data_IF_789747474914
#
_entry.id   IF_789747474914
#
_cell.length_a   1.000
_cell.length_b   1.000
_cell.length_c   1.000
_cell.angle_alpha   90.00
_cell.angle_beta   90.00
_cell.angle_gamma   90.00
#
_symmetry.space_group_name_H-M   'P 1'
#
loop_
_entity.id
_entity.type
_entity.pdbx_description
1 polymer ?
#
# COMPACT_ATOMS: atom_id res chain seq x y z
N UNK A 1 14.51 -32.00 -22.08
CA UNK A 1 14.48 -30.35 -21.81
C UNK A 1 13.45 -29.88 -20.45
N UNK A 2 13.91 -29.97 -19.54
CA UNK A 2 13.53 -30.20 -18.27
C UNK A 2 12.32 -29.22 -18.19
N UNK A 3 11.16 -29.66 -17.37
CA UNK A 3 10.20 -28.76 -16.67
C UNK A 3 11.32 -28.51 -15.77
N UNK A 4 11.63 -26.81 -15.70
CA UNK A 4 12.12 -25.75 -14.97
C UNK A 4 10.41 -25.35 -14.03
N UNK A 5 10.25 -26.26 -13.27
CA UNK A 5 9.33 -26.23 -11.71
C UNK A 5 10.22 -25.21 -11.23
N UNK A 6 10.07 -23.51 -11.34
CA UNK A 6 10.38 -22.70 -10.38
C UNK A 6 9.11 -22.68 -9.48
N UNK A 7 9.43 -23.19 -8.07
CA UNK A 7 8.87 -23.30 -6.99
C UNK A 7 10.11 -22.15 -6.38
N UNK A 8 9.60 -21.02 -6.92
CA UNK A 8 9.65 -19.86 -6.12
C UNK A 8 9.17 -19.66 -4.86
N UNK A 9 10.10 -19.95 -3.54
CA UNK A 9 9.72 -19.86 -2.10
C UNK A 9 8.28 -19.13 -1.93
N UNK A 10 7.25 -19.41 -1.23
CA UNK A 10 5.79 -18.64 -1.64
C UNK A 10 6.67 -17.09 -0.62
N UNK A 11 7.29 -16.72 0.02
CA UNK A 11 8.09 -16.10 0.61
C UNK A 11 8.21 -14.87 -0.82
N UNK A 12 9.15 -15.24 -1.52
CA UNK A 12 9.66 -14.58 -2.55
C UNK A 12 8.38 -13.88 -3.66
N UNK A 13 7.40 -14.52 -3.89
CA UNK A 13 6.15 -14.38 -5.02
C UNK A 13 5.45 -13.23 -4.17
N UNK A 14 5.57 -12.94 -2.48
CA UNK A 14 5.01 -12.20 -1.71
C UNK A 14 5.48 -10.75 -1.72
N UNK A 15 7.01 -11.03 -1.45
CA UNK A 15 7.96 -10.29 -1.83
C UNK A 15 7.22 -9.23 -3.11
N UNK A 16 7.26 -10.00 -4.21
CA UNK A 16 7.26 -9.64 -5.39
C UNK A 16 6.05 -8.75 -5.47
N UNK A 17 4.99 -9.13 -5.20
CA UNK A 17 3.23 -8.57 -5.69
C UNK A 17 3.50 -7.35 -4.28
N UNK A 18 4.08 -7.28 -3.16
CA UNK A 18 3.93 -6.12 -2.40
C UNK A 18 5.36 -5.44 -2.89
N UNK A 19 6.39 -5.79 -3.42
CA UNK A 19 6.94 -4.66 -4.64
C UNK A 19 5.68 -4.04 -5.80
N UNK A 20 5.03 -4.79 -6.49
CA UNK A 20 4.35 -4.10 -7.25
C UNK A 20 3.07 -3.13 -6.43
N UNK A 21 2.57 -3.41 -5.91
CA UNK A 21 1.54 -2.63 -4.61
C UNK A 21 2.27 -1.37 -4.29
N UNK A 22 3.67 -1.27 -3.82
CA UNK A 22 4.76 -0.10 -3.30
C UNK A 22 4.43 0.74 -4.49
N UNK A 23 4.61 0.29 -5.62
CA UNK A 23 5.05 0.82 -7.23
C UNK A 23 4.28 1.44 -7.78
N UNK A 24 2.85 1.75 -7.58
CA UNK A 24 1.86 2.11 -8.00
C UNK A 24 1.60 3.41 -7.49
N UNK A 25 1.10 3.63 -5.46
CA UNK A 25 1.23 4.82 -5.40
C UNK A 25 2.44 5.60 -5.46
N UNK A 26 3.68 4.98 -5.57
CA UNK A 26 4.72 6.05 -5.55
C UNK A 26 5.07 6.91 -7.15
N UNK A 27 4.17 5.50 -8.12
CA UNK A 27 4.17 6.48 -9.39
C UNK A 27 3.06 7.85 -9.18
N UNK A 28 2.20 7.06 -8.93
CA UNK A 28 0.76 8.46 -8.62
C UNK A 28 1.79 9.37 -7.74
N UNK A 29 2.38 9.49 -6.73
CA UNK A 29 2.83 10.55 -5.77
C UNK A 29 4.10 11.39 -6.75
N UNK A 30 4.85 10.87 -7.26
CA UNK A 30 5.71 10.77 -8.48
C UNK A 30 5.20 12.21 -9.15
N UNK A 31 4.27 11.20 -10.27
CA UNK A 31 3.48 12.41 -11.25
C UNK A 31 2.78 13.53 -10.80
N UNK A 32 1.85 13.66 -9.38
CA UNK A 32 1.55 14.63 -8.83
C UNK A 32 2.70 15.72 -8.64
N UNK A 33 3.52 14.97 -7.73
CA UNK A 33 4.86 16.15 -7.65
C UNK A 33 5.38 16.94 -8.63
N UNK A 34 5.74 15.89 -9.78
CA UNK A 34 6.60 16.74 -11.04
C UNK A 34 5.33 17.41 -11.66
N UNK A 35 3.98 17.33 -11.65
CA UNK A 35 2.89 18.44 -11.49
C UNK A 35 3.13 19.55 -11.05
N UNK A 36 2.89 19.12 -10.03
CA UNK A 36 2.86 20.24 -9.13
C UNK A 36 4.30 21.42 -8.92
N UNK A 37 5.25 20.86 -9.67
CA UNK A 37 6.42 21.56 -9.73
C UNK A 37 6.23 22.28 -11.09
N UNK A 38 5.88 22.19 -12.01
CA UNK A 38 4.70 23.41 -13.10
C UNK A 38 4.51 24.36 -12.68
N UNK A 39 4.52 25.79 -13.20
CA UNK A 39 3.75 26.10 -13.34
C UNK A 39 2.45 26.52 -13.30
N UNK A 40 1.88 25.73 -14.37
CA UNK A 40 0.26 25.47 -15.24
C UNK A 40 -0.64 25.11 -14.20
N UNK A 41 -0.50 25.54 -13.26
CA UNK A 41 -1.84 24.50 -12.76
C UNK A 41 -2.48 25.40 -11.36
N UNK A 42 -3.95 25.91 -12.01
CA UNK A 42 -4.89 26.60 -10.93
C UNK A 42 -4.50 25.98 -9.42
N UNK A 43 -4.71 27.18 -8.30
CA UNK A 43 -4.98 26.51 -7.16
C UNK A 43 -5.98 25.50 -6.48
N UNK A 44 -6.93 25.44 -7.21
CA UNK A 44 -7.75 24.19 -7.00
C UNK A 44 -7.06 22.91 -7.86
N UNK A 45 -6.04 22.80 -8.97
CA UNK A 45 -5.75 21.46 -9.31
C UNK A 45 -4.40 21.87 -8.34
N UNK A 46 -3.99 22.65 -7.80
CA UNK A 46 -2.89 22.14 -6.99
C UNK A 46 -3.33 21.33 -5.47
N UNK A 47 -4.37 22.29 -4.96
CA UNK A 47 -5.14 21.45 -3.83
C UNK A 47 -5.65 19.91 -3.94
N UNK A 48 -5.96 19.65 -5.13
CA UNK A 48 -6.17 18.58 -5.47
C UNK A 48 -5.37 17.22 -5.60
N UNK A 49 -3.83 18.02 -6.22
CA UNK A 49 -2.56 16.77 -6.21
C UNK A 49 -2.38 16.81 -4.75
N UNK A 50 -1.97 17.47 -4.35
CA UNK A 50 -1.81 17.43 -2.60
C UNK A 50 -2.54 16.48 -1.82
N UNK A 51 -3.84 17.00 -2.07
CA UNK A 51 -5.12 15.21 -1.76
C UNK A 51 -4.20 14.25 -2.06
N UNK A 52 -4.36 13.72 -3.48
CA UNK A 52 -3.99 12.86 -4.02
C UNK A 52 -2.79 12.76 -3.47
N UNK A 53 -1.55 13.12 -3.75
CA UNK A 53 -0.21 12.52 -2.91
C UNK A 53 -0.13 12.22 -1.46
N UNK A 54 -1.69 12.77 -0.32
CA UNK A 54 -1.71 12.70 0.71
C UNK A 54 -2.26 10.79 0.64
N UNK A 55 -3.46 10.91 0.02
CA UNK A 55 -3.84 9.68 -0.14
C UNK A 55 -3.16 8.32 -0.32
N UNK A 56 -2.20 8.71 -1.36
CA UNK A 56 -1.24 7.84 -1.87
C UNK A 56 -0.22 7.21 -0.56
N UNK A 57 0.16 8.22 -0.44
CA UNK A 57 0.95 7.90 0.94
C UNK A 57 0.42 7.46 1.92
N UNK A 58 -0.92 7.53 2.20
CA UNK A 58 -1.74 6.66 3.00
C UNK A 58 -1.62 5.27 2.40
N UNK A 59 -2.11 4.94 1.53
CA UNK A 59 -1.99 3.43 0.56
C UNK A 59 -0.44 3.00 0.84
N UNK A 60 0.17 3.91 0.52
CA UNK A 60 2.04 3.14 0.56
C UNK A 60 2.20 2.70 2.17
N UNK A 61 1.58 3.47 3.14
CA UNK A 61 1.96 3.00 4.07
C UNK A 61 1.52 1.85 4.73
N UNK A 62 0.03 1.84 4.37
CA UNK A 62 -1.22 0.64 4.19
C UNK A 62 -0.04 -0.39 4.24
N UNK A 63 0.71 -0.72 2.48
CA UNK A 63 1.24 -2.12 2.48
C UNK A 63 2.78 -1.97 2.77
N UNK A 64 3.39 -1.20 3.46
CA UNK A 64 4.66 -1.13 4.05
C UNK A 64 4.08 -1.87 5.81
N UNK A 65 2.88 -1.71 6.16
CA UNK A 65 2.44 -2.45 7.35
C UNK A 65 2.46 -3.67 7.76
N UNK A 66 1.33 -3.97 6.13
CA UNK A 66 1.35 -5.64 5.61
C UNK A 66 2.58 -6.16 5.64
N UNK A 67 3.73 -5.56 5.35
CA UNK A 67 5.05 -6.05 5.03
C UNK A 67 5.70 -6.06 6.44
N UNK A 68 5.65 -5.34 7.30
CA UNK A 68 5.89 -5.50 8.77
C UNK A 68 5.36 -6.07 9.92
N UNK A 69 3.88 -6.05 9.87
CA UNK A 69 2.78 -7.03 10.34
C UNK A 69 3.37 -8.05 11.14
N UNK A 70 4.17 -8.41 12.02
CA UNK A 70 4.45 -10.23 12.54
C UNK A 70 3.06 -11.28 12.19
N UNK A 71 3.32 -12.27 11.77
CA UNK A 71 2.69 -13.05 11.22
C UNK A 71 1.76 -13.69 12.33
N UNK A 72 1.70 -13.15 13.69
CA UNK A 72 0.59 -13.30 14.79
C UNK A 72 -0.18 -12.73 15.07
N UNK A 73 -0.44 -11.78 14.62
CA UNK A 73 -2.09 -11.09 14.86
C UNK A 73 -3.40 -11.29 14.49
N UNK A 74 -3.18 -12.41 14.56
CA UNK A 74 -4.74 -13.42 15.10
C UNK A 74 -5.29 -13.92 16.19
N UNK A 75 -5.65 -13.34 16.99
CA UNK A 75 -6.27 -12.99 18.25
C UNK A 75 -7.93 -12.39 17.42
N UNK A 76 -8.26 -13.59 17.48
CA UNK A 76 -10.15 -13.07 17.79
C UNK A 76 -10.34 -12.30 19.37
N UNK A 77 -10.06 -11.49 19.30
CA UNK A 77 -11.05 -10.90 20.54
C UNK A 77 -12.15 -11.46 20.72
N UNK A 78 -12.29 -12.19 21.79
CA UNK A 78 -13.90 -12.71 21.91
C UNK A 78 -14.17 -12.06 22.86
N UNK A 79 -15.51 -10.82 22.70
CA UNK A 79 -16.43 -9.99 23.40
C UNK A 79 -17.51 -10.46 23.97
N UNK A 80 -17.34 -11.61 24.69
CA UNK A 80 -18.47 -12.14 25.68
C UNK A 80 -18.70 -11.06 26.80
N UNK A 81 -19.89 -10.56 26.15
CA UNK A 81 -20.59 -10.02 27.37
C UNK A 81 -21.81 -10.31 27.15
N UNK A 82 -22.17 -11.08 28.30
CA UNK A 82 -23.71 -11.75 28.02
C UNK A 82 -24.41 -10.60 29.17
N UNK A 83 -25.09 -9.71 28.43
CA UNK A 83 -26.00 -8.66 29.00
C UNK A 83 -26.97 -9.54 30.02
N UNK A 84 -26.56 -9.40 31.59
CA UNK A 84 -27.99 -9.38 31.98
C UNK A 84 -29.11 -8.89 32.20
N UNK A 85 -30.14 -9.92 32.22
CA UNK A 85 -31.56 -9.30 32.70
C UNK A 85 -32.06 -10.27 33.42
#
# INVERSE_FOLDING_TARGET
MEESEVVGNGRDGELRALGHDLRTPLAVINGYAQLLSSEDLSPEQRVRACQLILEKCEELNGVIRRLLEPAEAAVPVAVGIEQTA
#
